data_IF_734521125232
#
_entry.id   IF_734521125232
#
_cell.length_a   1.000
_cell.length_b   1.000
_cell.length_c   1.000
_cell.angle_alpha   90.00
_cell.angle_beta   90.00
_cell.angle_gamma   90.00
#
_symmetry.space_group_name_H-M   'P 1'
#
loop_
_entity.id
_entity.type
_entity.pdbx_description
1 polymer ?
#
# COMPACT_ATOMS: atom_id res chain seq x y z
N UNK A 1 29.43 11.99 15.53
CA UNK A 1 28.38 12.97 15.18
C UNK A 1 28.00 12.85 13.61
N UNK A 2 26.72 13.33 13.64
CA UNK A 2 25.88 12.99 12.10
C UNK A 2 26.44 14.00 10.97
N UNK A 3 26.64 13.80 9.97
CA UNK A 3 27.01 14.06 8.66
C UNK A 3 26.11 14.92 8.17
N UNK A 4 25.81 15.88 7.90
CA UNK A 4 24.91 16.44 6.61
C UNK A 4 25.61 16.33 5.43
N UNK A 5 25.03 15.52 4.66
CA UNK A 5 25.42 15.65 3.22
C UNK A 5 24.54 15.97 1.88
N UNK A 6 25.46 16.49 1.34
CA UNK A 6 25.19 17.22 -0.35
C UNK A 6 25.52 16.37 -1.20
N UNK A 7 24.93 16.14 -2.45
CA UNK A 7 24.78 15.56 -3.28
C UNK A 7 24.78 16.63 -4.66
N UNK A 8 25.83 16.00 -5.91
CA UNK A 8 25.88 16.64 -6.99
C UNK A 8 25.13 15.22 -7.86
N UNK A 9 24.41 15.25 -8.61
CA UNK A 9 23.81 13.70 -9.20
C UNK A 9 23.53 14.52 -10.45
N UNK A 10 24.02 13.37 -11.61
CA UNK A 10 23.26 13.16 -12.75
C UNK A 10 22.43 12.36 -13.01
N UNK A 11 21.61 12.56 -14.07
CA UNK A 11 20.53 11.94 -14.28
C UNK A 11 20.96 10.81 -15.75
N UNK A 12 20.63 9.81 -15.62
CA UNK A 12 20.99 8.91 -17.03
C UNK A 12 19.78 8.05 -17.35
N UNK A 13 19.09 8.05 -18.71
CA UNK A 13 18.11 6.85 -18.59
C UNK A 13 18.54 5.99 -20.09
N UNK A 14 18.77 4.85 -19.79
CA UNK A 14 19.09 3.88 -20.84
C UNK A 14 17.88 2.59 -20.81
N UNK A 15 17.62 2.46 -22.18
CA UNK A 15 16.11 1.51 -22.17
C UNK A 15 15.29 2.09 -21.07
N UNK A 16 14.67 1.30 -20.47
CA UNK A 16 13.16 1.30 -19.35
C UNK A 16 14.04 1.92 -17.82
N UNK A 17 15.53 1.88 -18.25
CA UNK A 17 16.20 1.49 -16.83
C UNK A 17 16.93 3.74 -16.51
N UNK A 18 15.76 3.83 -15.79
CA UNK A 18 16.64 5.43 -15.02
C UNK A 18 17.48 5.72 -14.18
N UNK A 19 18.24 6.54 -13.86
CA UNK A 19 19.59 6.07 -12.97
C UNK A 19 19.81 7.95 -12.90
N UNK A 20 20.08 7.89 -10.91
CA UNK A 20 20.68 9.31 -10.79
C UNK A 20 22.06 8.99 -10.38
N UNK A 21 23.10 9.29 -10.74
CA UNK A 21 24.25 8.40 -9.96
C UNK A 21 25.11 10.08 -10.27
N UNK A 22 26.21 9.97 -8.78
CA UNK A 22 27.37 11.04 -8.93
C UNK A 22 27.78 11.42 -7.85
N UNK A 23 28.49 11.81 -7.20
CA UNK A 23 29.40 11.92 -5.63
C UNK A 23 28.13 12.82 -4.70
N UNK A 24 28.85 12.52 -3.76
CA UNK A 24 28.43 13.08 -2.43
C UNK A 24 29.54 13.57 -1.37
N UNK A 25 29.36 14.30 -1.14
CA UNK A 25 30.13 15.09 -0.04
C UNK A 25 29.18 15.58 1.53
N UNK A 26 29.89 16.14 2.54
CA UNK A 26 28.79 16.40 3.15
C UNK A 26 29.99 17.29 4.57
N UNK A 27 29.47 17.80 5.63
CA UNK A 27 29.75 18.38 6.77
C UNK A 27 29.61 17.54 8.45
N UNK A 28 30.23 17.40 9.23
CA UNK A 28 29.88 17.07 10.35
C UNK A 28 29.07 18.24 10.97
N UNK A 29 27.88 17.69 11.69
CA UNK A 29 27.04 17.88 12.22
C UNK A 29 27.10 19.00 13.41
N UNK A 30 27.56 20.17 13.72
CA UNK A 30 27.93 21.27 14.73
C UNK A 30 30.31 21.26 14.56
N UNK A 31 30.42 21.09 13.26
CA UNK A 31 31.97 20.44 12.90
C UNK A 31 32.28 21.21 11.91
N UNK A 32 33.11 22.03 11.38
CA UNK A 32 33.91 22.18 10.30
C UNK A 32 34.46 20.98 9.31
N UNK A 33 34.18 20.12 10.05
CA UNK A 33 35.44 19.08 9.17
C UNK A 33 34.06 18.40 8.15
N UNK A 34 34.67 18.37 7.23
CA UNK A 34 34.31 17.57 5.84
C UNK A 34 34.03 15.90 6.45
N UNK A 35 33.08 15.38 5.53
CA UNK A 35 32.49 13.79 5.63
C UNK A 35 33.77 13.20 4.43
N UNK A 36 34.19 12.14 4.85
CA UNK A 36 34.35 10.81 3.51
C UNK A 36 33.40 11.53 2.09
N UNK A 37 34.16 11.72 1.10
CA UNK A 37 33.36 11.78 -0.41
C UNK A 37 32.86 10.48 -0.50
N UNK A 38 31.79 10.07 -1.56
CA UNK A 38 31.63 8.82 -2.23
C UNK A 38 30.54 9.20 -3.20
N UNK A 39 30.83 7.61 -3.78
CA UNK A 39 29.99 7.72 -5.09
C UNK A 39 28.66 7.19 -4.57
N UNK A 40 27.36 7.68 -5.37
CA UNK A 40 26.20 7.51 -4.93
C UNK A 40 25.32 6.86 -6.86
N UNK A 41 24.05 5.76 -6.67
CA UNK A 41 23.67 5.32 -7.84
C UNK A 41 22.42 5.39 -7.14
N UNK A 42 21.22 5.63 -7.54
CA UNK A 42 20.09 5.92 -7.58
C UNK A 42 19.13 5.00 -8.40
N UNK A 43 18.58 4.03 -8.47
CA UNK A 43 17.50 3.54 -9.78
C UNK A 43 16.11 4.17 -9.26
N UNK A 44 15.44 4.52 -10.33
CA UNK A 44 14.06 4.87 -10.35
C UNK A 44 13.94 3.29 -10.41
N UNK A 45 12.72 3.68 -9.01
CA UNK A 45 12.13 2.16 -9.10
C UNK A 45 10.67 2.99 -9.16
N UNK A 46 10.15 2.15 -10.02
CA UNK A 46 8.53 2.11 -11.19
C UNK A 46 7.22 1.97 -10.20
N UNK A 47 7.26 1.34 -9.17
CA UNK A 47 6.60 1.14 -8.37
C UNK A 47 7.36 1.01 -6.67
N UNK A 48 6.66 1.59 -5.83
CA UNK A 48 7.12 1.74 -4.83
C UNK A 48 7.58 0.29 -3.79
N UNK A 49 8.31 -0.02 -2.85
CA UNK A 49 8.70 -1.02 -1.88
C UNK A 49 7.74 -0.78 -0.86
N UNK A 50 7.20 0.20 -0.82
CA UNK A 50 6.57 0.51 0.58
C UNK A 50 5.26 1.07 0.52
N UNK A 51 5.05 -0.20 1.02
CA UNK A 51 3.18 -0.03 1.86
C UNK A 51 2.71 0.88 1.97
N UNK A 52 1.76 2.06 1.28
CA UNK A 52 1.30 3.35 1.55
C UNK A 52 0.08 2.71 1.93
N UNK A 53 0.09 2.57 3.30
CA UNK A 53 -1.09 1.85 4.20
C UNK A 53 -2.42 3.00 3.51
N UNK A 54 -3.75 2.42 2.82
CA UNK A 54 -4.07 3.63 2.28
C UNK A 54 -5.19 3.49 3.26
N UNK A 55 -5.43 5.36 4.18
CA UNK A 55 -6.88 5.61 4.96
C UNK A 55 -7.57 6.40 4.59
N UNK A 56 -8.94 5.85 4.95
CA UNK A 56 -10.05 5.96 4.16
C UNK A 56 -11.14 6.81 5.97
N UNK A 57 -11.07 8.07 5.52
CA UNK A 57 -11.90 8.38 7.32
C UNK A 57 -13.68 8.06 6.68
N UNK A 58 -14.11 7.55 7.60
CA UNK A 58 -15.96 7.06 6.99
C UNK A 58 -16.34 8.20 8.55
N UNK A 59 -17.79 8.01 8.55
CA UNK A 59 -18.50 8.41 9.42
C UNK A 59 -20.06 7.83 9.78
N UNK A 60 -20.07 6.17 9.30
CA UNK A 60 -21.31 5.35 9.52
C UNK A 60 -20.34 4.09 10.08
N UNK A 61 -21.12 3.66 10.78
CA UNK A 61 -20.85 2.48 11.70
C UNK A 61 -20.88 1.40 11.26
N UNK A 62 -20.74 0.90 10.22
CA UNK A 62 -20.73 -0.80 9.36
C UNK A 62 -20.63 -0.06 7.84
N UNK A 63 -19.54 -0.71 7.39
CA UNK A 63 -18.88 -1.05 6.16
C UNK A 63 -19.70 -1.76 5.74
N UNK A 64 -19.62 -1.83 3.84
CA UNK A 64 -19.86 -2.74 3.81
C UNK A 64 -18.56 -2.70 2.60
N UNK A 65 -17.91 -4.38 2.56
CA UNK A 65 -16.55 -4.09 1.81
C UNK A 65 -16.86 -5.63 0.83
N UNK A 66 -17.04 -5.70 -0.70
CA UNK A 66 -17.05 -6.41 -1.46
C UNK A 66 -15.68 -6.23 -2.66
N UNK A 67 -15.17 -7.65 -2.38
CA UNK A 67 -14.12 -8.07 -3.35
C UNK A 67 -14.01 -9.04 -4.66
N UNK A 68 -14.05 -8.41 -5.38
CA UNK A 68 -14.10 -8.94 -7.29
C UNK A 68 -12.70 -9.00 -7.71
N UNK A 69 -12.58 -9.97 -8.81
CA UNK A 69 -11.24 -9.75 -9.60
C UNK A 69 -11.26 -8.99 -10.13
N UNK A 70 -9.94 -8.17 -10.56
CA UNK A 70 -9.48 -6.55 -11.39
C UNK A 70 -9.26 -6.72 -12.90
N UNK A 71 -10.15 -7.40 -13.20
CA UNK A 71 -10.42 -7.54 -14.92
C UNK A 71 -10.28 -8.98 -15.70
N UNK A 72 -9.27 -10.02 -15.34
CA UNK A 72 -9.57 -11.36 -15.77
C UNK A 72 -9.31 -12.05 -14.63
N UNK A 73 -10.12 -13.44 -14.98
CA UNK A 73 -10.31 -14.08 -13.85
C UNK A 73 -8.88 -15.02 -14.03
N UNK A 74 -7.88 -14.92 -13.78
CA UNK A 74 -7.03 -15.75 -13.90
C UNK A 74 -6.37 -16.56 -12.38
N UNK A 75 -7.24 -16.82 -11.92
CA UNK A 75 -7.09 -17.65 -10.54
C UNK A 75 -7.06 -17.03 -9.51
N UNK A 76 -6.82 -15.43 -8.97
CA UNK A 76 -6.14 -14.99 -7.59
C UNK A 76 -7.09 -15.60 -6.84
N UNK A 77 -6.79 -16.09 -5.55
CA UNK A 77 -7.31 -16.26 -4.40
C UNK A 77 -6.55 -15.37 -3.14
N UNK A 78 -7.56 -15.07 -2.48
CA UNK A 78 -7.28 -14.22 -1.47
C UNK A 78 -8.08 -14.87 0.12
N UNK A 79 -7.27 -13.86 1.43
CA UNK A 79 -7.57 -14.29 2.50
C UNK A 79 -7.80 -12.64 2.82
N UNK A 80 -8.81 -12.63 4.09
CA UNK A 80 -8.92 -11.28 4.37
C UNK A 80 -9.22 -11.13 6.04
N UNK A 81 -7.90 -10.03 6.87
CA UNK A 81 -8.15 -9.99 7.79
C UNK A 81 -8.49 -8.90 8.17
N UNK A 82 -9.13 -8.36 9.45
CA UNK A 82 -9.52 -7.40 10.03
C UNK A 82 -9.08 -7.56 11.58
N UNK A 83 -8.03 -6.55 11.83
CA UNK A 83 -7.16 -6.29 12.84
C UNK A 83 -6.56 -7.45 13.12
N UNK A 84 -5.57 -7.97 12.27
CA UNK A 84 -5.47 -9.30 12.35
C UNK A 84 -5.95 -10.61 12.58
N UNK A 85 -7.43 -10.35 12.59
CA UNK A 85 -8.45 -11.22 12.78
C UNK A 85 -8.58 -11.70 11.25
N UNK A 86 -8.40 -13.13 11.12
CA UNK A 86 -9.04 -13.93 9.57
C UNK A 86 -10.14 -13.98 9.53
N UNK A 87 -11.33 -13.10 8.70
CA UNK A 87 -12.79 -13.12 8.72
C UNK A 87 -13.30 -13.69 6.74
N UNK A 88 -12.03 -13.74 6.36
CA UNK A 88 -12.30 -15.53 4.93
C UNK A 88 -10.76 -15.39 4.65
N UNK A 89 -11.01 -16.73 4.59
CA UNK A 89 -9.90 -17.76 4.16
C UNK A 89 -9.77 -17.95 3.16
N UNK A 90 -9.18 -17.89 2.19
CA UNK A 90 -8.37 -18.89 0.72
C UNK A 90 -9.91 -18.96 -0.41
N UNK A 91 -10.41 -17.47 -0.68
CA UNK A 91 -11.49 -17.19 -1.09
C UNK A 91 -11.09 -16.93 -3.01
N UNK A 92 -11.58 -17.47 -3.64
CA UNK A 92 -10.97 -17.09 -5.15
C UNK A 92 -12.17 -15.76 -5.61
N UNK A 93 -11.52 -14.99 -6.54
CA UNK A 93 -11.84 -14.10 -6.96
C UNK A 93 -12.75 -14.04 -7.87
N UNK A 94 -13.94 -13.16 -8.26
CA UNK A 94 -14.15 -13.77 -9.65
C UNK A 94 -15.50 -12.44 -9.72
N UNK A 95 -16.25 -12.78 -10.77
CA UNK A 95 -17.18 -11.74 -11.10
C UNK A 95 -18.03 -11.20 -9.78
N UNK A 96 -18.87 -12.38 -8.95
CA UNK A 96 -19.71 -12.18 -7.79
C UNK A 96 -18.42 -11.62 -6.85
N UNK A 97 -18.78 -11.10 -5.63
CA UNK A 97 -18.08 -10.68 -4.79
C UNK A 97 -17.60 -11.25 -3.57
N UNK A 98 -16.56 -11.82 -2.95
CA UNK A 98 -16.69 -12.02 -1.73
C UNK A 98 -16.79 -10.70 -0.46
N UNK A 99 -17.93 -11.10 0.42
CA UNK A 99 -18.62 -9.50 1.01
C UNK A 99 -18.13 -9.73 2.37
N UNK A 100 -18.02 -8.93 2.81
CA UNK A 100 -17.36 -8.57 4.14
C UNK A 100 -18.43 -7.33 4.88
N UNK A 101 -18.78 -7.17 6.03
CA UNK A 101 -19.40 -6.21 6.87
C UNK A 101 -18.30 -5.89 8.08
N UNK A 102 -17.60 -4.60 8.24
CA UNK A 102 -16.92 -4.01 8.77
C UNK A 102 -17.52 -3.34 9.87
N UNK A 103 -17.87 -3.32 11.31
CA UNK A 103 -17.95 -2.19 12.30
C UNK A 103 -16.61 -1.33 12.52
N UNK A 104 -16.99 -0.56 12.58
CA UNK A 104 -16.16 0.85 12.81
C UNK A 104 -16.99 2.23 13.84
N UNK A 105 -16.72 2.07 14.91
CA UNK A 105 -17.53 2.25 16.30
C UNK A 105 -16.66 3.56 17.12
N UNK A 106 -17.18 4.65 17.77
CA UNK A 106 -16.59 5.37 18.61
C UNK A 106 -15.43 4.53 19.72
N UNK A 107 -16.05 3.14 20.21
CA UNK A 107 -15.03 2.44 20.95
C UNK A 107 -14.31 1.92 20.23
N UNK A 108 -14.35 1.57 18.56
CA UNK A 108 -13.18 0.75 18.09
C UNK A 108 -13.26 1.64 16.73
N UNK A 109 -12.61 3.09 16.50
CA UNK A 109 -12.62 4.04 15.51
C UNK A 109 -11.78 4.16 14.65
N UNK A 110 -10.67 2.79 14.99
CA UNK A 110 -9.56 2.24 13.69
C UNK A 110 -10.09 0.81 13.51
N UNK A 111 -10.12 0.43 11.68
CA UNK A 111 -9.92 -0.97 11.62
C UNK A 111 -9.38 -0.83 10.33
N UNK A 112 -7.96 -1.92 10.76
CA UNK A 112 -7.12 -2.02 9.52
C UNK A 112 -7.41 -3.34 9.09
N UNK A 113 -8.10 -2.98 7.30
CA UNK A 113 -8.31 -4.62 6.92
C UNK A 113 -7.29 -4.84 5.64
N UNK A 114 -6.57 -5.96 5.81
CA UNK A 114 -5.79 -6.96 4.94
C UNK A 114 -5.73 -7.52 4.30
N UNK A 115 -5.85 -7.28 3.05
CA UNK A 115 -5.98 -8.54 1.65
C UNK A 115 -4.62 -9.12 1.94
N UNK A 116 -4.30 -10.35 1.63
CA UNK A 116 -3.73 -11.14 1.69
C UNK A 116 -3.47 -12.10 0.57
N UNK A 117 -2.72 -12.08 -0.48
CA UNK A 117 -2.62 -12.99 -1.88
C UNK A 117 -2.31 -14.64 -1.61
N UNK A 118 -3.49 -15.74 -1.43
CA UNK A 118 -2.70 -16.72 -1.41
C UNK A 118 -2.17 -18.01 -2.46
N UNK A 119 -2.03 -16.71 -3.76
CA UNK A 119 -1.44 -17.30 -4.74
C UNK A 119 -1.10 -16.01 -5.42
N UNK A 120 -0.48 -15.90 -6.70
CA UNK A 120 -0.12 -14.88 -7.37
C UNK A 120 -1.36 -14.95 -8.67
N UNK A 121 -2.75 -15.87 -8.73
CA UNK A 121 -3.02 -16.00 -10.06
C UNK A 121 -1.99 -16.82 -11.25
N UNK A 122 -2.52 -16.46 -12.47
CA UNK A 122 -1.76 -16.88 -13.54
C UNK A 122 -0.81 -15.47 -14.52
N UNK A 123 -1.27 -14.42 -13.86
CA UNK A 123 -0.71 -13.48 -14.17
C UNK A 123 -0.57 -12.34 -12.88
N UNK A 124 0.39 -12.71 -12.35
CA UNK A 124 1.42 -12.05 -11.15
C UNK A 124 1.47 -10.41 -11.13
N UNK A 125 0.97 -9.24 -10.48
CA UNK A 125 0.71 -10.32 -9.10
C UNK A 125 -1.01 -10.42 -8.74
N UNK A 126 -1.50 -10.95 -7.50
CA UNK A 126 -2.81 -11.04 -7.40
C UNK A 126 -3.20 -9.67 -6.82
N UNK A 127 -4.16 -9.43 -7.58
CA UNK A 127 -4.90 -8.63 -7.88
C UNK A 127 -6.61 -8.25 -7.40
N UNK A 128 -7.08 -7.24 -6.97
CA UNK A 128 -8.45 -7.55 -6.29
C UNK A 128 -8.93 -5.77 -6.80
N UNK A 129 -10.29 -5.60 -6.96
CA UNK A 129 -11.23 -4.54 -6.68
C UNK A 129 -12.26 -4.68 -5.24
N UNK A 130 -11.52 -3.94 -4.57
CA UNK A 130 -12.22 -3.43 -3.47
C UNK A 130 -13.20 -2.35 -3.84
N UNK A 131 -14.43 -2.66 -3.17
CA UNK A 131 -15.46 -1.67 -3.16
C UNK A 131 -16.20 -1.27 -1.88
N UNK A 132 -15.57 -0.04 -1.80
CA UNK A 132 -15.98 0.00 -0.07
C UNK A 132 -17.49 1.14 -0.16
N UNK A 133 -18.46 0.71 0.48
CA UNK A 133 -19.65 1.35 0.41
C UNK A 133 -19.79 1.74 2.31
N UNK A 134 -19.76 2.87 2.50
CA UNK A 134 -20.01 3.53 3.95
C UNK A 134 -21.45 4.40 3.86
N UNK A 135 -22.71 4.12 4.03
CA UNK A 135 -23.42 4.52 3.67
C UNK A 135 -23.76 5.22 2.45
N UNK A 136 -24.06 6.28 2.03
CA UNK A 136 -24.24 6.74 0.93
C UNK A 136 -23.09 7.64 0.12
N UNK A 137 -21.75 6.90 0.66
CA UNK A 137 -20.53 6.98 -0.11
C UNK A 137 -19.88 5.78 -0.06
N UNK A 138 -19.33 5.92 -1.18
CA UNK A 138 -18.94 4.67 -1.99
C UNK A 138 -17.08 4.99 -2.69
N UNK A 139 -16.08 4.31 -2.18
CA UNK A 139 -14.85 3.80 -3.00
C UNK A 139 -14.13 3.32 -3.58
N UNK A 140 -13.68 3.09 -4.26
CA UNK A 140 -13.04 1.96 -5.22
C UNK A 140 -11.54 2.20 -4.95
N UNK A 141 -10.49 0.88 -4.76
CA UNK A 141 -9.70 0.62 -4.40
C UNK A 141 -9.40 -0.48 -5.24
N UNK A 142 -7.69 -0.52 -6.09
CA UNK A 142 -6.91 -1.39 -6.63
C UNK A 142 -6.64 -1.92 -5.49
N UNK A 143 -6.00 -3.52 -5.02
CA UNK A 143 -5.19 -4.17 -4.17
C UNK A 143 -4.69 -5.03 -4.90
N UNK A 144 -3.42 -4.70 -4.43
CA UNK A 144 -2.31 -5.91 -5.18
C UNK A 144 -1.54 -6.74 -4.10
N UNK A 145 -1.06 -7.96 -4.29
CA UNK A 145 -0.47 -8.94 -3.26
C UNK A 145 0.41 -9.71 -4.30
N UNK A 146 1.78 -9.56 -3.76
CA UNK A 146 2.49 -10.21 -4.50
C UNK A 146 3.51 -11.33 -3.22
N UNK A 147 2.67 -12.18 -2.68
CA UNK A 147 3.48 -13.19 -1.39
C UNK A 147 4.63 -12.22 -0.25
N UNK A 148 4.87 -11.41 -1.01
CA UNK A 148 6.11 -10.09 0.35
C UNK A 148 5.11 -9.33 0.42
N UNK A 149 4.33 -8.40 -0.13
CA UNK A 149 3.59 -7.45 0.38
C UNK A 149 1.85 -7.72 0.03
N UNK A 150 1.37 -7.57 1.37
CA UNK A 150 -0.03 -7.55 1.35
C UNK A 150 -0.73 -6.22 1.49
N UNK A 151 -1.56 -6.17 1.03
CA UNK A 151 -2.61 -4.70 0.86
C UNK A 151 -3.56 -4.41 1.79
N UNK A 152 -3.30 -3.50 2.28
CA UNK A 152 -3.68 -2.92 3.82
C UNK A 152 -4.75 -1.81 3.23
N UNK A 153 -6.02 -1.30 4.20
CA UNK A 153 -6.84 0.13 4.72
C UNK A 153 -7.05 -0.05 5.44
N UNK A 154 -6.77 1.37 6.14
CA UNK A 154 -7.23 1.35 7.71
C UNK A 154 -8.39 2.34 7.32
N UNK A 155 -9.49 1.89 8.09
CA UNK A 155 -10.72 2.88 8.21
C UNK A 155 -10.62 3.84 9.41
N UNK A 156 -10.65 4.71 9.47
CA UNK A 156 -10.98 5.57 10.68
C UNK A 156 -12.32 6.47 10.59
N UNK A 157 -13.13 6.10 11.99
CA UNK A 157 -14.43 7.12 12.10
C UNK A 157 -14.11 8.51 12.64
N UNK A 158 -14.53 9.32 11.64
CA UNK A 158 -14.29 10.87 12.03
C UNK A 158 -15.71 10.76 11.69
N UNK A 159 -16.20 11.58 13.21
CA UNK A 159 -17.27 12.32 13.92
C UNK A 159 -17.72 13.38 12.49
N UNK A 160 -19.03 12.99 11.91
CA UNK A 160 -19.43 13.97 10.55
C UNK A 160 -19.39 15.76 11.92
N UNK A 161 -18.59 16.51 10.90
CA UNK A 161 -19.10 17.83 11.46
C UNK A 161 -20.28 18.45 11.78
N UNK A 162 -21.07 18.58 12.17
CA UNK A 162 -22.40 19.78 12.97
C UNK A 162 -22.73 20.40 11.77
#
# INVERSE_FOLDING_TARGET
TPCIRYFTLTYSKEGKQETLSGDWGGVVMNGTLNCTPGKIVLHRIVESEFTHIKEIKVDTGTLRLDFYDNGEIDGDSISVTVNNKTVVSNQRLGVKPISIDVKVTLDAPEQEVTMIGENLGTIPPNTALLIVTAGNKRYQLFLASNGKKNAQVRFVYEKPSP
#
